data_IF_824925518513
#
_entry.id   IF_824925518513
#
_cell.length_a   1.000
_cell.length_b   1.000
_cell.length_c   1.000
_cell.angle_alpha   90.00
_cell.angle_beta   90.00
_cell.angle_gamma   90.00
#
_symmetry.space_group_name_H-M   'P 1'
#
loop_
_entity.id
_entity.type
_entity.pdbx_description
1 polymer ?
#
# COMPACT_ATOMS: atom_id res chain seq x y z
N UNK A 1 4.00 4.06 9.23
CA UNK A 1 3.82 4.79 8.47
C UNK A 1 1.96 4.25 8.38
N UNK A 2 1.81 3.02 8.28
CA UNK A 2 0.24 3.45 8.34
C UNK A 2 -0.71 3.64 9.50
N UNK A 3 -0.18 4.06 10.96
CA UNK A 3 -0.63 4.77 11.81
C UNK A 3 -0.48 5.72 11.77
N UNK A 4 0.67 6.86 10.92
CA UNK A 4 0.21 7.80 10.69
C UNK A 4 -0.61 8.49 9.39
N UNK A 5 -0.64 7.57 8.55
CA UNK A 5 -1.31 7.69 7.30
C UNK A 5 -3.30 7.64 8.31
N UNK A 6 -3.37 6.37 8.80
CA UNK A 6 -4.95 6.53 9.36
C UNK A 6 -4.69 7.96 9.90
N UNK A 7 -3.91 8.83 11.02
CA UNK A 7 -4.29 9.68 12.09
C UNK A 7 -4.51 10.77 10.51
N UNK A 8 -4.44 10.59 9.43
CA UNK A 8 -4.68 12.01 8.41
C UNK A 8 -5.86 11.70 8.31
N UNK A 9 -6.61 10.22 7.98
CA UNK A 9 -7.34 9.97 7.54
C UNK A 9 -8.89 10.00 8.45
N UNK A 10 -8.79 10.34 10.16
CA UNK A 10 -9.21 10.53 10.98
C UNK A 10 -9.62 12.26 11.58
N UNK A 11 -8.10 13.26 10.57
CA UNK A 11 -7.99 13.95 11.50
C UNK A 11 -9.04 14.88 10.72
N UNK A 12 -10.15 16.02 11.49
CA UNK A 12 -10.92 16.83 11.59
C UNK A 12 -10.52 17.78 10.77
N UNK A 13 -9.36 17.86 10.24
CA UNK A 13 -9.06 19.29 9.74
C UNK A 13 -9.46 19.53 8.18
N UNK A 14 -9.73 20.82 7.79
CA UNK A 14 -10.37 21.11 6.41
C UNK A 14 -9.10 20.49 5.75
N UNK A 15 -8.34 20.96 5.76
CA UNK A 15 -6.59 21.35 5.10
C UNK A 15 -6.33 20.12 5.07
N UNK A 16 -6.22 19.03 5.99
CA UNK A 16 -6.22 17.68 5.90
C UNK A 16 -6.92 16.66 5.23
N UNK A 17 -8.41 17.32 4.85
CA UNK A 17 -9.61 16.36 4.25
C UNK A 17 -9.15 16.88 2.60
N UNK A 18 -8.79 18.00 2.26
CA UNK A 18 -8.62 18.58 0.63
C UNK A 18 -7.03 17.79 0.15
N UNK A 19 -5.98 17.42 1.29
CA UNK A 19 -4.87 16.83 1.04
C UNK A 19 -5.06 15.25 0.79
N UNK A 20 -5.80 14.79 1.55
CA UNK A 20 -6.82 13.08 1.44
C UNK A 20 -7.42 13.21 0.25
N UNK A 21 -8.18 14.06 0.03
CA UNK A 21 -9.45 14.37 -1.19
C UNK A 21 -8.15 14.00 -2.70
N UNK A 22 -7.31 14.81 -2.56
CA UNK A 22 -6.15 14.78 -3.85
C UNK A 22 -5.71 13.11 -3.97
N UNK A 23 -5.24 13.06 -3.22
CA UNK A 23 -4.87 11.84 -2.83
C UNK A 23 -5.44 10.80 -3.70
N UNK A 24 -6.71 10.61 -2.91
CA UNK A 24 -7.76 10.10 -3.25
C UNK A 24 -8.23 9.55 -4.97
N UNK A 25 -8.38 11.06 -5.20
CA UNK A 25 -8.37 10.92 -6.92
C UNK A 25 -7.42 10.67 -7.62
N UNK A 26 -6.16 10.56 -7.22
CA UNK A 26 -4.95 10.14 -7.91
C UNK A 26 -5.18 9.02 -7.45
N UNK A 27 -5.52 8.17 -6.85
CA UNK A 27 -5.01 6.71 -6.72
C UNK A 27 -6.80 5.83 -6.62
N UNK A 28 -7.36 6.55 -6.46
CA UNK A 28 -9.22 5.77 -6.53
C UNK A 28 -9.80 6.48 -7.65
N UNK A 29 -9.50 7.29 -8.67
CA UNK A 29 -10.09 8.57 -9.56
C UNK A 29 -11.49 8.65 -9.14
N UNK A 30 -11.34 8.82 -7.61
CA UNK A 30 -12.72 9.77 -7.00
C UNK A 30 -12.27 9.93 -5.74
N UNK A 31 -12.91 10.79 -5.17
CA UNK A 31 -13.04 11.04 -4.23
C UNK A 31 -14.11 11.93 -2.93
N UNK A 32 -15.38 10.73 -3.56
CA UNK A 32 -16.44 10.40 -2.83
C UNK A 32 -16.31 9.91 -1.49
N UNK A 33 -17.41 9.89 -0.75
CA UNK A 33 -18.02 9.41 0.71
C UNK A 33 -17.86 8.41 0.67
N UNK A 34 -18.24 7.38 -0.08
CA UNK A 34 -18.06 5.68 -0.49
C UNK A 34 -16.60 5.12 -0.71
N UNK A 35 -15.82 6.15 -1.33
CA UNK A 35 -14.47 5.98 -1.47
C UNK A 35 -13.73 6.28 -0.96
N UNK A 36 -14.06 7.57 -0.20
CA UNK A 36 -13.07 7.81 1.47
C UNK A 36 -13.76 6.72 2.35
N UNK A 37 -15.02 6.28 2.36
CA UNK A 37 -15.14 5.15 3.62
C UNK A 37 -14.28 3.83 3.37
N UNK A 38 -14.27 3.10 2.16
CA UNK A 38 -13.70 2.10 1.92
C UNK A 38 -12.16 2.34 1.97
N UNK A 39 -11.02 3.01 1.41
CA UNK A 39 -10.69 3.07 1.81
C UNK A 39 -9.93 3.57 2.94
N UNK A 40 -10.29 5.08 4.24
CA UNK A 40 -10.29 4.34 5.46
C UNK A 40 -10.10 3.39 5.60
N UNK A 41 -11.23 2.47 5.89
CA UNK A 41 -11.37 0.94 6.18
C UNK A 41 -9.99 -0.04 5.84
N UNK A 42 -10.17 -0.06 4.79
CA UNK A 42 -8.61 -0.31 4.13
C UNK A 42 -7.36 -0.41 5.21
N UNK A 43 -7.16 0.68 4.84
CA UNK A 43 -6.42 1.34 5.47
C UNK A 43 -5.70 1.37 6.89
N UNK A 44 -7.08 1.27 7.60
CA UNK A 44 -7.42 0.92 9.20
C UNK A 44 -6.49 -0.27 9.10
N UNK A 45 -7.23 -1.81 8.30
CA UNK A 45 -7.14 -3.17 8.42
C UNK A 45 -5.68 -3.22 8.04
N UNK A 46 -5.43 -2.66 7.31
CA UNK A 46 -3.45 -2.70 6.66
C UNK A 46 -2.82 -2.24 8.03
N UNK A 47 -2.82 -1.39 8.93
CA UNK A 47 -2.94 -0.96 10.48
C UNK A 47 -2.83 -1.94 11.24
N UNK A 48 -3.27 -2.63 11.51
CA UNK A 48 -3.95 -3.88 12.21
C UNK A 48 -3.33 -4.96 12.08
N UNK A 49 -2.96 -5.24 10.82
CA UNK A 49 -2.51 -6.36 10.34
C UNK A 49 -0.61 -6.48 10.62
N UNK A 50 -0.39 -5.21 10.08
CA UNK A 50 0.98 -4.66 10.38
C UNK A 50 1.56 -4.45 11.91
N UNK A 51 0.74 -4.34 12.94
CA UNK A 51 0.59 -4.49 14.52
C UNK A 51 0.49 -6.07 14.53
N UNK A 52 -0.30 -6.63 14.26
CA UNK A 52 -0.57 -8.23 14.13
C UNK A 52 0.81 -8.73 14.01
N UNK A 53 1.52 -8.21 13.13
CA UNK A 53 2.93 -9.14 12.38
C UNK A 53 3.90 -8.63 13.85
N UNK A 54 3.93 -7.92 14.51
CA UNK A 54 4.54 -7.36 15.73
C UNK A 54 4.29 -8.37 16.48
N UNK A 55 2.75 -8.93 17.22
CA UNK A 55 2.52 -9.55 17.93
C UNK A 55 2.70 -10.66 17.67
N UNK A 56 3.00 -11.51 16.43
CA UNK A 56 3.19 -12.77 16.12
C UNK A 56 1.86 -13.25 15.30
N UNK A 57 1.01 -12.46 15.40
CA UNK A 57 -0.31 -12.65 14.50
C UNK A 57 -0.74 -12.84 13.36
N UNK A 58 0.63 -12.08 12.85
CA UNK A 58 1.05 -12.30 11.42
C UNK A 58 2.00 -12.69 10.93
N UNK A 59 2.25 -13.68 10.11
CA UNK A 59 3.85 -14.01 10.01
C UNK A 59 4.40 -13.54 8.53
N UNK A 60 5.81 -12.80 8.59
CA UNK A 60 6.11 -12.63 7.38
C UNK A 60 7.05 -13.63 7.28
N UNK A 61 6.71 -14.79 6.40
CA UNK A 61 7.76 -16.10 6.11
C UNK A 61 8.59 -15.63 5.31
N UNK A 62 10.02 -16.12 5.03
CA UNK A 62 10.50 -16.48 3.36
C UNK A 62 9.85 -17.63 2.88
N UNK A 63 9.78 -17.37 1.75
CA UNK A 63 8.99 -18.08 0.83
C UNK A 63 10.31 -19.86 0.45
N UNK A 64 9.67 -20.64 1.02
CA UNK A 64 10.15 -21.42 0.72
C UNK A 64 11.21 -21.54 -1.02
N UNK A 65 12.36 -22.51 -0.94
CA UNK A 65 13.27 -22.39 -2.19
C UNK A 65 12.49 -23.13 -3.27
N UNK A 66 12.43 -22.63 -4.53
CA UNK A 66 11.88 -23.35 -5.28
C UNK A 66 10.26 -23.06 -5.74
N UNK A 67 9.61 -22.09 -4.57
CA UNK A 67 8.13 -21.95 -4.67
C UNK A 67 8.06 -20.57 -5.87
N UNK A 68 7.28 -21.83 -6.91
CA UNK A 68 6.99 -20.83 -8.58
C UNK A 68 6.48 -19.53 -7.85
N UNK A 69 5.73 -19.39 -7.01
CA UNK A 69 4.72 -17.83 -7.08
C UNK A 69 5.50 -16.90 -6.61
N UNK A 70 7.10 -17.08 -6.30
CA UNK A 70 7.53 -15.88 -6.04
C UNK A 70 8.26 -15.21 -7.63
N UNK A 71 8.44 -16.23 -8.34
CA UNK A 71 8.48 -15.78 -10.04
C UNK A 71 9.58 -13.82 -9.80
N UNK A 72 9.39 -13.31 -10.49
CA UNK A 72 9.92 -11.83 -9.78
C UNK A 72 9.34 -11.43 -8.85
N UNK A 73 8.55 -11.64 -8.22
CA UNK A 73 7.56 -10.70 -7.26
C UNK A 73 8.33 -10.49 -5.78
N UNK A 74 8.17 -9.61 -5.12
CA UNK A 74 8.79 -9.28 -3.87
C UNK A 74 8.52 -10.15 -2.35
N UNK A 75 7.19 -9.94 -2.89
CA UNK A 75 6.45 -10.99 -1.49
C UNK A 75 5.00 -11.55 -2.68
N UNK A 76 4.52 -12.25 -1.93
CA UNK A 76 2.69 -12.40 -2.91
C UNK A 76 1.97 -12.94 -0.97
N UNK A 77 0.66 -13.04 -1.16
CA UNK A 77 -0.23 -13.93 -0.27
C UNK A 77 -1.18 -15.11 -0.74
N UNK A 78 -1.45 -15.98 -0.83
CA UNK A 78 -2.33 -16.96 -1.14
C UNK A 78 -3.43 -17.28 -1.16
N UNK A 79 -4.44 -17.37 -1.57
CA UNK A 79 -5.68 -17.35 -1.64
C UNK A 79 -5.99 -18.66 -0.61
N UNK A 80 -6.43 -18.87 1.01
CA UNK A 80 -7.03 -19.73 1.66
C UNK A 80 -5.71 -20.10 3.15
N UNK A 81 -4.73 -19.18 2.72
CA UNK A 81 -3.70 -19.08 3.44
C UNK A 81 -3.81 -18.07 4.39
N UNK A 82 -4.55 -17.73 5.90
CA UNK A 82 -4.69 -16.69 6.65
C UNK A 82 -3.42 -16.69 7.70
N UNK A 83 -3.34 -15.43 7.42
CA UNK A 83 -2.17 -14.77 8.57
C UNK A 83 -0.54 -15.05 8.02
N UNK A 84 -0.57 -15.58 6.83
CA UNK A 84 0.78 -15.61 6.40
C UNK A 84 0.58 -14.77 5.04
N UNK A 85 2.01 -14.03 5.36
CA UNK A 85 2.70 -13.16 3.66
C UNK A 85 3.97 -13.61 3.30
N UNK A 86 4.26 -14.23 2.40
CA UNK A 86 5.61 -14.94 1.89
C UNK A 86 6.20 -13.69 1.15
N UNK A 87 7.81 -13.97 1.43
CA UNK A 87 9.05 -12.39 1.35
C UNK A 87 9.64 -13.65 -0.05
N UNK A 88 9.81 -13.55 -1.06
CA UNK A 88 10.79 -13.12 -1.89
C UNK A 88 11.71 -12.96 -1.74
N UNK A 89 12.95 -13.76 -2.92
CA UNK A 89 14.40 -13.35 -2.76
C UNK A 89 14.53 -11.96 -3.62
N UNK A 90 13.69 -11.51 -4.03
CA UNK A 90 13.62 -10.09 -4.83
C UNK A 90 13.28 -8.78 -3.66
N UNK A 91 13.02 -9.43 -2.50
CA UNK A 91 12.54 -7.91 -1.40
C UNK A 91 13.58 -7.54 -0.78
N UNK A 92 14.51 -8.68 -0.49
CA UNK A 92 16.12 -8.70 0.25
C UNK A 92 16.79 -7.56 0.08
N UNK A 93 17.28 -7.06 -1.54
CA UNK A 93 18.16 -6.20 -2.31
C UNK A 93 17.01 -4.45 -2.36
N UNK A 94 16.04 -5.02 -1.55
CA UNK A 94 15.12 -3.71 -2.24
C UNK A 94 15.55 -2.82 -0.56
N UNK A 95 15.73 -1.16 -1.62
CA UNK A 95 16.00 0.12 -0.36
C UNK A 95 15.14 -0.47 0.96
N UNK A 96 15.45 0.10 2.08
CA UNK A 96 14.34 0.41 3.53
C UNK A 96 12.91 0.64 2.96
N UNK A 97 12.44 1.82 1.87
CA UNK A 97 11.46 2.42 1.36
C UNK A 97 10.93 1.42 0.57
N UNK A 98 11.14 0.68 -0.31
CA UNK A 98 10.82 -0.34 -1.04
C UNK A 98 10.81 -1.44 -0.08
N UNK A 99 11.51 -2.06 0.96
CA UNK A 99 10.78 -3.01 1.80
C UNK A 99 9.28 -2.63 2.38
N UNK A 100 8.95 -1.28 2.74
CA UNK A 100 8.42 -0.80 3.53
C UNK A 100 6.81 -0.72 2.44
N UNK A 101 6.76 -0.15 1.48
CA UNK A 101 6.13 -0.26 0.27
C UNK A 101 5.51 -1.50 0.10
N UNK A 102 6.07 -2.91 0.12
CA UNK A 102 5.84 -4.02 -0.08
C UNK A 102 5.57 -4.80 1.11
N UNK A 103 5.62 -4.37 2.62
CA UNK A 103 4.86 -4.64 3.31
C UNK A 103 3.83 -4.28 3.61
N UNK A 104 3.42 -3.04 3.36
CA UNK A 104 2.00 -2.69 2.74
C UNK A 104 1.17 -2.86 2.49
N UNK A 105 1.81 -3.34 1.03
CA UNK A 105 0.89 -3.37 -0.34
C UNK A 105 0.70 -5.31 -0.67
N UNK A 106 1.37 -5.89 0.12
CA UNK A 106 0.89 -6.93 0.73
C UNK A 106 -0.09 -7.93 1.66
N UNK A 107 0.03 -6.51 2.96
CA UNK A 107 -1.54 -5.86 3.86
C UNK A 107 -2.54 -6.04 3.22
N UNK A 108 -2.64 -5.00 2.07
CA UNK A 108 -3.56 -4.13 1.37
C UNK A 108 -4.14 -5.78 0.56
N UNK A 109 -3.90 -6.74 0.03
CA UNK A 109 -4.03 -7.49 -0.50
C UNK A 109 -5.15 -8.42 0.71
N UNK A 110 -4.61 -8.23 1.83
CA UNK A 110 -5.45 -8.93 2.29
C UNK A 110 -6.26 -8.62 3.16
N UNK A 111 -6.58 -7.02 2.92
CA UNK A 111 -7.74 -5.88 3.57
C UNK A 111 -8.45 -6.05 2.54
N UNK A 112 -8.30 -6.86 1.59
CA UNK A 112 -9.26 -7.00 0.14
C UNK A 112 -9.05 -6.29 -0.96
N UNK A 113 -8.00 -5.54 -1.26
CA UNK A 113 -7.49 -5.22 -2.50
C UNK A 113 -6.65 -6.19 -3.57
N UNK A 114 -7.80 -6.92 -3.42
CA UNK A 114 -7.30 -8.03 -4.76
C UNK A 114 -8.46 -8.08 -5.95
N UNK A 115 -8.36 -7.26 -6.68
CA UNK A 115 -9.08 -7.64 -8.37
C UNK A 115 -7.95 -8.30 -8.91
N UNK A 116 -8.85 -9.58 -10.27
CA UNK A 116 -7.82 -10.03 -11.37
C UNK A 116 -6.62 -9.96 -11.65
N UNK A 117 -5.71 -10.35 -12.13
CA UNK A 117 -4.54 -10.46 -11.97
C UNK A 117 -3.65 -9.21 -11.62
N UNK A 118 -3.02 -8.73 -10.68
CA UNK A 118 -2.33 -7.35 -10.96
C UNK A 118 -1.50 -6.97 -12.10
N UNK A 119 -1.61 -6.45 -12.92
CA UNK A 119 -0.76 -5.69 -13.71
C UNK A 119 0.32 -4.35 -12.91
N UNK A 120 1.26 -5.31 -12.57
CA UNK A 120 2.55 -4.90 -12.08
C UNK A 120 2.61 -3.47 -12.17
N UNK A 121 2.26 -2.35 -11.03
CA UNK A 121 2.60 -0.94 -10.68
C UNK A 121 3.44 -0.67 -10.09
N UNK A 122 4.90 -1.22 -10.46
CA UNK A 122 6.01 -1.24 -9.32
C UNK A 122 6.86 0.32 -9.47
N UNK A 123 6.51 1.00 -8.84
CA UNK A 123 7.16 2.38 -8.54
C UNK A 123 7.66 2.36 -7.44
N UNK A 124 9.06 1.84 -7.72
CA UNK A 124 10.04 1.67 -6.55
C UNK A 124 10.83 2.68 -6.41
N UNK A 125 10.76 4.04 -7.52
CA UNK A 125 11.62 5.18 -7.00
C UNK A 125 11.52 6.12 -6.45
N UNK A 126 12.29 7.34 -6.10
CA UNK A 126 11.98 8.54 -5.77
C UNK A 126 10.08 8.60 -6.07
N UNK A 127 9.50 9.13 -4.61
CA UNK A 127 8.77 9.16 -5.20
C UNK A 127 7.55 10.80 -4.22
N UNK A 128 8.22 11.57 -5.44
CA UNK A 128 7.93 12.88 -5.38
C UNK A 128 6.84 13.32 -5.37
N UNK A 129 6.96 14.33 -5.34
CA UNK A 129 5.06 15.40 -5.07
C UNK A 129 4.44 15.24 -6.63
N UNK A 130 5.12 15.01 -7.28
CA UNK A 130 4.27 14.52 -8.93
C UNK A 130 3.46 13.12 -8.88
N UNK A 131 4.23 12.28 -8.54
CA UNK A 131 4.10 10.66 -8.43
C UNK A 131 3.13 10.66 -7.65
N UNK A 132 3.10 11.42 -6.42
CA UNK A 132 1.76 10.95 -5.89
C UNK A 132 0.46 11.92 -6.51
N UNK A 133 0.65 12.50 -6.84
CA UNK A 133 -0.36 13.07 -7.98
C UNK A 133 -0.92 12.31 -8.85
N UNK A 134 -0.07 11.88 -9.52
CA UNK A 134 -0.18 10.81 -10.60
C UNK A 134 -0.88 10.07 -10.67
N UNK A 135 -2.07 10.51 -12.05
CA UNK A 135 -3.24 9.62 -11.76
C UNK A 135 -3.17 7.83 -11.99
N UNK A 136 -4.05 6.82 -11.12
CA UNK A 136 -4.20 5.80 -11.35
C UNK A 136 -4.03 5.05 -12.48
N UNK A 137 -3.28 3.74 -12.88
CA UNK A 137 -3.67 3.82 -14.52
C UNK A 137 -4.94 3.05 -14.47
N UNK A 138 -5.66 2.41 -13.64
CA UNK A 138 -7.20 1.65 -13.68
C UNK A 138 -8.00 2.49 -14.16
N UNK A 139 -8.60 1.72 -15.12
CA UNK A 139 -9.55 2.62 -15.78
C UNK A 139 -11.03 2.74 -15.21
N UNK A 140 -11.15 2.06 -13.78
CA UNK A 140 -12.44 2.24 -13.64
C UNK A 140 -12.31 2.37 -11.57
N UNK A 141 -12.74 3.34 -10.68
CA UNK A 141 -12.94 3.24 -9.75
C UNK A 141 -13.01 2.08 -8.65
N UNK A 142 -13.08 0.45 -9.50
CA UNK A 142 -13.65 -0.56 -8.71
C UNK A 142 -12.18 -1.25 -8.99
N UNK A 143 -11.63 -1.02 -10.18
CA UNK A 143 -10.27 -1.46 -10.37
C UNK A 143 -8.90 -0.89 -9.66
N UNK A 144 -9.39 0.35 -9.20
CA UNK A 144 -8.30 0.93 -8.63
C UNK A 144 -8.33 0.91 -6.71
N UNK A 145 -9.47 0.48 -6.62
CA UNK A 145 -9.77 0.00 -4.96
C UNK A 145 -9.25 -1.62 -4.94
N UNK A 146 -9.43 -2.03 -6.12
CA UNK A 146 -8.54 -3.52 -6.25
C UNK A 146 -6.78 -3.68 -6.51
N UNK A 147 -6.57 -2.34 -6.58
CA UNK A 147 -4.92 -2.12 -6.78
C UNK A 147 -4.60 -2.17 -5.51
N UNK A 148 -3.61 -3.31 -4.73
CA UNK A 148 -3.07 -2.67 -3.35
C UNK A 148 -1.73 -1.74 -3.22
N UNK A 149 -1.01 -1.62 -4.67
CA UNK A 149 -0.10 -0.29 -5.18
C UNK A 149 -0.80 1.04 -4.75
N UNK A 150 -1.83 1.08 -4.89
CA UNK A 150 -2.96 2.21 -4.74
C UNK A 150 -2.87 3.07 -3.29
N UNK A 151 -2.93 1.76 -2.33
CA UNK A 151 -2.92 1.84 -0.62
C UNK A 151 -1.18 2.08 -0.65
N UNK A 152 -0.61 1.34 -0.69
CA UNK A 152 0.92 1.52 -0.29
C UNK A 152 1.37 3.10 -0.95
N UNK A 153 1.16 3.31 -2.06
CA UNK A 153 1.28 4.86 -2.61
C UNK A 153 0.60 5.56 -1.65
N UNK A 154 -0.88 5.96 -1.31
CA UNK A 154 -1.60 6.68 -0.61
C UNK A 154 -0.71 7.01 0.78
N UNK A 155 -0.49 5.79 1.28
CA UNK A 155 -0.11 5.61 2.65
C UNK A 155 1.22 6.25 2.54
N UNK A 156 2.42 5.98 2.08
CA UNK A 156 3.36 6.71 1.13
C UNK A 156 3.63 8.29 1.37
N UNK A 157 2.10 8.67 0.42
CA UNK A 157 2.14 10.07 -0.15
C UNK A 157 1.26 10.81 1.64
N UNK A 158 0.77 10.46 2.20
CA UNK A 158 -0.03 11.17 3.17
C UNK A 158 1.88 11.33 4.35
N UNK A 159 1.74 10.35 4.60
CA UNK A 159 3.27 10.41 5.36
C UNK A 159 4.41 11.33 5.40
N UNK A 160 4.78 11.09 4.04
CA UNK A 160 5.63 12.04 3.64
C UNK A 160 5.72 13.64 3.96
N UNK A 161 6.03 14.24 4.05
CA UNK A 161 6.01 16.07 4.27
C UNK A 161 6.50 16.32 2.64
N UNK A 162 5.67 17.29 2.21
CA UNK A 162 6.34 18.03 1.03
C UNK A 162 7.42 18.72 1.29
N UNK A 163 8.33 18.60 0.79
CA UNK A 163 10.06 18.90 0.66
C UNK A 163 11.02 18.60 1.43
N UNK A 164 10.84 17.34 2.05
CA UNK A 164 11.62 16.55 2.60
C UNK A 164 12.41 15.39 1.32
N UNK A 165 13.51 15.96 0.49
CA UNK A 165 14.19 14.71 -0.19
C UNK A 165 15.04 14.03 0.77
N UNK A 166 14.63 12.84 1.17
CA UNK A 166 15.95 11.91 1.44
C UNK A 166 16.93 11.50 0.58
N UNK A 167 17.72 12.51 0.55
CA UNK A 167 19.09 12.14 -0.25
C UNK A 167 19.70 10.63 0.26
N UNK A 168 19.66 9.67 -0.52
CA UNK A 168 20.64 8.72 -0.29
C UNK A 168 21.92 8.92 0.66
N UNK A 169 22.29 8.03 0.86
CA UNK A 169 23.68 8.43 2.13
C UNK A 169 24.90 8.32 0.15
#
# INVERSE_FOLDING_TARGET
MAHAALNWFLSFNPRNRARVDRFLRANFRSASQDVFDTVKYRVLRIRELLEAAQGGRLTFACAPPGDTACGNWTGYVRRGERGIIHICRPFFPLTLEGRRWMLIHECAHLAGAMTQPEHYYGFFGPVGTSECLRATPAATTRDALGLADNYARLVWCLVRQPGITVTPP
#
